data_IF_425586545901
#
_entry.id   IF_425586545901
#
_cell.length_a   1.000
_cell.length_b   1.000
_cell.length_c   1.000
_cell.angle_alpha   90.00
_cell.angle_beta   90.00
_cell.angle_gamma   90.00
#
_symmetry.space_group_name_H-M   'P 1'
#
loop_
_entity.id
_entity.type
_entity.pdbx_description
1 polymer ?
#
# COMPACT_ATOMS: atom_id res chain seq x y z
N UNK A 1 5.63 29.97 -5.02
CA UNK A 1 5.16 29.39 -3.61
C UNK A 1 5.31 28.20 -4.19
N UNK A 2 6.42 27.14 -3.46
CA UNK A 2 6.15 25.88 -4.19
C UNK A 2 4.99 25.09 -3.51
N UNK A 3 4.74 24.40 -4.73
CA UNK A 3 3.24 23.50 -4.62
C UNK A 3 3.26 23.07 -3.17
N UNK A 4 4.29 22.31 -3.02
CA UNK A 4 4.65 21.05 -2.22
C UNK A 4 3.97 22.04 -0.88
N UNK A 5 3.75 23.02 -0.83
CA UNK A 5 3.70 23.77 0.43
C UNK A 5 1.74 24.00 0.63
N UNK A 6 1.26 23.53 -0.43
CA UNK A 6 -0.37 24.38 -0.30
C UNK A 6 -0.87 23.06 0.35
N UNK A 7 -0.31 21.84 0.48
CA UNK A 7 -1.38 20.79 1.31
C UNK A 7 -1.35 21.58 2.75
N UNK A 8 -2.54 21.85 3.50
CA UNK A 8 -2.66 22.03 4.95
C UNK A 8 -3.32 21.24 5.71
N UNK A 9 -2.95 20.78 7.16
CA UNK A 9 -3.29 20.38 8.13
C UNK A 9 -5.07 20.34 7.95
N UNK A 10 -5.59 19.00 8.23
CA UNK A 10 -7.25 19.04 8.64
C UNK A 10 -7.73 18.32 9.47
N UNK A 11 -8.56 18.96 10.44
CA UNK A 11 -8.82 18.08 11.45
C UNK A 11 -9.44 17.67 11.42
N UNK A 12 -9.89 15.84 11.11
CA UNK A 12 -10.54 14.95 10.91
C UNK A 12 -11.40 14.22 12.07
N UNK A 13 -12.62 14.25 12.37
CA UNK A 13 -13.07 13.09 13.40
C UNK A 13 -13.36 11.98 12.79
N UNK A 14 -14.28 10.91 13.35
CA UNK A 14 -14.48 9.87 12.83
C UNK A 14 -15.88 9.49 12.12
N UNK A 15 -16.56 10.50 12.63
CA UNK A 15 -17.55 11.19 12.53
C UNK A 15 -18.40 12.36 11.49
N UNK A 16 -17.36 12.93 10.82
CA UNK A 16 -17.12 13.73 9.85
C UNK A 16 -16.95 13.79 8.50
N UNK A 17 -17.62 14.05 7.75
CA UNK A 17 -17.30 13.96 5.90
C UNK A 17 -16.41 14.33 5.97
N UNK A 18 -15.96 14.09 4.73
CA UNK A 18 -14.48 14.65 3.77
C UNK A 18 -15.45 15.50 2.78
N UNK A 19 -14.61 16.06 2.01
CA UNK A 19 -14.37 16.82 0.84
C UNK A 19 -15.08 15.61 -0.41
N UNK A 20 -16.19 15.90 -1.19
CA UNK A 20 -15.95 15.51 -2.26
C UNK A 20 -15.19 15.19 -3.56
N UNK A 21 -13.88 16.26 -3.36
CA UNK A 21 -12.93 16.25 -4.01
C UNK A 21 -11.23 16.46 -3.32
N UNK A 22 -10.91 15.81 -3.08
CA UNK A 22 -9.42 15.79 -2.38
C UNK A 22 -7.88 15.93 -3.03
N UNK A 23 -7.37 16.40 -2.72
CA UNK A 23 -5.63 16.29 -3.84
C UNK A 23 -4.45 15.88 -2.08
N UNK A 24 -4.04 15.82 -2.48
CA UNK A 24 -2.75 15.38 -1.33
C UNK A 24 -1.07 14.94 -2.62
N UNK A 25 -0.12 15.15 -2.13
CA UNK A 25 1.23 14.87 -1.96
C UNK A 25 1.37 13.58 -1.03
N UNK A 26 1.57 12.39 -2.26
CA UNK A 26 2.02 11.52 -1.54
C UNK A 26 3.30 11.42 -1.14
N UNK A 27 4.07 11.83 -0.23
CA UNK A 27 5.41 12.12 -0.80
C UNK A 27 6.17 11.51 0.15
N UNK A 28 5.62 10.31 0.85
CA UNK A 28 6.40 9.08 1.36
C UNK A 28 6.34 8.04 0.43
N UNK A 29 5.61 8.30 -1.18
CA UNK A 29 5.72 7.48 -2.26
C UNK A 29 6.36 7.42 -2.99
N UNK A 30 7.25 6.66 -4.03
CA UNK A 30 7.73 6.60 -5.20
C UNK A 30 7.44 5.44 -5.97
N UNK A 31 8.21 5.25 -6.95
CA UNK A 31 8.34 3.94 -8.05
C UNK A 31 9.40 3.53 -8.13
N UNK A 32 10.07 2.32 -8.31
CA UNK A 32 10.71 1.87 -9.30
C UNK A 32 10.43 1.70 -10.87
N UNK A 33 11.19 2.28 -11.75
CA UNK A 33 11.24 1.97 -13.04
C UNK A 33 11.59 1.10 -14.07
N UNK A 34 10.81 0.06 -14.78
CA UNK A 34 11.67 -0.95 -15.53
C UNK A 34 11.26 -0.69 -16.59
N UNK A 35 12.47 -0.35 -17.66
CA UNK A 35 12.37 -0.25 -18.85
C UNK A 35 13.31 -1.32 -20.15
N UNK A 36 13.07 -1.77 -21.14
CA UNK A 36 13.59 -2.49 -21.93
C UNK A 36 13.06 -3.72 -22.52
N UNK A 37 14.12 -4.34 -23.65
CA UNK A 37 13.56 -5.30 -23.95
C UNK A 37 12.70 -6.64 -23.02
N UNK A 38 13.79 -7.28 -22.01
CA UNK A 38 13.62 -8.23 -21.25
C UNK A 38 12.68 -7.86 -20.33
N UNK A 39 12.22 -6.32 -20.04
CA UNK A 39 11.56 -6.15 -18.62
C UNK A 39 10.49 -7.63 -18.36
N UNK A 40 9.35 -7.51 -19.35
CA UNK A 40 8.60 -8.43 -18.94
C UNK A 40 8.98 -9.73 -18.74
N UNK A 41 9.78 -10.31 -19.06
CA UNK A 41 10.20 -11.90 -19.00
C UNK A 41 11.11 -11.77 -17.24
N UNK A 42 11.85 -10.76 -17.39
CA UNK A 42 12.31 -10.74 -15.94
C UNK A 42 11.84 -10.39 -14.72
N UNK A 43 10.95 -9.54 -14.69
CA UNK A 43 9.77 -8.95 -13.65
C UNK A 43 8.90 -10.42 -13.14
N UNK A 44 8.57 -11.15 -14.38
CA UNK A 44 7.89 -12.35 -14.46
C UNK A 44 8.82 -13.34 -13.42
N UNK A 45 9.85 -13.24 -13.27
CA UNK A 45 10.49 -14.37 -12.45
C UNK A 45 10.31 -13.81 -10.98
N UNK A 46 10.47 -12.53 -11.22
CA UNK A 46 11.23 -12.15 -9.42
C UNK A 46 9.64 -11.58 -8.90
N UNK A 47 8.49 -11.64 -9.64
CA UNK A 47 7.73 -11.00 -8.41
C UNK A 47 6.37 -12.27 -8.60
N UNK A 48 5.31 -11.85 -7.19
CA UNK A 48 4.20 -12.71 -6.79
C UNK A 48 3.16 -12.71 -8.05
N UNK A 49 2.87 -11.52 -8.63
CA UNK A 49 1.35 -11.38 -9.43
C UNK A 49 2.17 -11.69 -10.80
N UNK A 50 0.94 -11.48 -12.06
CA UNK A 50 1.04 -12.16 -13.51
C UNK A 50 1.34 -10.86 -13.77
N UNK A 51 2.31 -10.55 -14.51
CA UNK A 51 3.21 -9.74 -15.41
C UNK A 51 2.61 -9.47 -16.70
N UNK A 52 2.85 -11.71 -16.97
CA UNK A 52 2.47 -11.25 -18.19
C UNK A 52 1.35 -11.08 -18.91
N UNK A 53 0.33 -11.39 -18.43
CA UNK A 53 -0.78 -11.29 -18.86
C UNK A 53 -1.74 -9.53 -18.22
N UNK A 54 -1.08 -8.86 -17.62
CA UNK A 54 -1.32 -7.51 -17.27
C UNK A 54 -1.55 -6.77 -18.59
N UNK A 55 -3.09 -6.13 -18.51
CA UNK A 55 -3.66 -5.13 -19.68
C UNK A 55 -3.16 -4.02 -19.55
N UNK A 56 -2.52 -3.07 -20.20
CA UNK A 56 -2.31 -1.42 -20.38
C UNK A 56 -2.80 -1.25 -19.54
N UNK A 57 -3.97 -0.61 -19.74
CA UNK A 57 -5.50 -0.20 -18.78
C UNK A 57 -5.94 -0.66 -17.85
N UNK A 58 -4.65 -1.68 -17.04
CA UNK A 58 -5.45 -2.06 -15.88
C UNK A 58 -3.99 -2.48 -14.49
N UNK A 59 -3.79 -2.30 -13.40
CA UNK A 59 -3.03 -2.49 -12.72
C UNK A 59 -3.27 -3.86 -11.59
N UNK A 60 -2.22 -4.18 -11.03
CA UNK A 60 -2.29 -5.63 -9.96
C UNK A 60 -1.14 -4.99 -8.58
N UNK A 61 -1.78 -5.46 -7.78
CA UNK A 61 -0.91 -5.65 -6.57
C UNK A 61 0.07 -6.69 -6.45
N UNK A 62 1.33 -6.87 -6.12
CA UNK A 62 2.25 -7.89 -5.92
C UNK A 62 3.46 -7.59 -4.80
N UNK A 63 3.69 -8.43 -4.60
CA UNK A 63 5.53 -8.62 -4.12
C UNK A 63 6.81 -9.23 -4.66
N UNK A 64 7.83 -8.47 -4.30
CA UNK A 64 8.97 -8.97 -4.38
C UNK A 64 9.49 -10.02 -3.17
N UNK A 65 9.82 -11.30 -3.43
CA UNK A 65 10.04 -11.94 -1.96
C UNK A 65 11.94 -12.05 -1.76
N UNK A 66 11.99 -12.32 -0.66
CA UNK A 66 13.51 -13.26 -1.02
C UNK A 66 12.85 -15.13 -1.16
N UNK A 67 14.68 -15.44 -1.09
CA UNK A 67 14.35 -16.96 -1.57
C UNK A 67 13.18 -17.76 -0.64
N UNK A 68 13.11 -17.61 0.54
CA UNK A 68 12.45 -17.56 1.47
C UNK A 68 11.14 -17.58 1.72
N UNK A 69 11.06 -16.94 0.78
CA UNK A 69 9.20 -16.01 0.49
C UNK A 69 8.99 -14.92 1.60
N UNK A 70 9.83 -14.44 1.99
CA UNK A 70 9.84 -13.50 2.61
C UNK A 70 9.60 -11.97 1.86
N UNK A 71 8.68 -11.21 2.44
CA UNK A 71 8.46 -9.58 1.46
C UNK A 71 9.37 -8.30 1.92
N UNK A 72 10.30 -8.00 0.67
CA UNK A 72 10.92 -6.89 0.80
C UNK A 72 10.40 -6.10 0.13
N UNK A 73 9.66 -6.07 -0.46
CA UNK A 73 8.37 -4.86 -0.95
C UNK A 73 6.75 -5.18 -1.14
N UNK A 74 6.04 -4.52 -1.09
CA UNK A 74 4.72 -4.81 -1.95
C UNK A 74 4.60 -3.37 -2.74
N UNK A 75 3.81 -3.38 -4.14
CA UNK A 75 4.37 -2.29 -4.76
C UNK A 75 2.42 -2.70 -5.68
N UNK A 76 2.27 -1.67 -6.20
CA UNK A 76 1.02 -1.27 -7.33
C UNK A 76 1.96 -1.40 -8.63
N UNK A 77 1.71 -2.50 -9.19
CA UNK A 77 2.23 -2.63 -10.85
C UNK A 77 1.58 -2.07 -11.70
N UNK A 78 1.60 -1.44 -12.70
CA UNK A 78 1.02 -0.91 -14.14
C UNK A 78 2.13 -0.71 -15.28
N UNK A 79 1.85 -0.19 -16.66
CA UNK A 79 2.60 0.35 -17.59
C UNK A 79 2.53 1.87 -17.22
N UNK A 80 3.90 2.11 -17.36
CA UNK A 80 4.27 3.99 -17.36
C UNK A 80 5.18 4.33 -18.06
N UNK A 81 5.51 5.22 -18.96
CA UNK A 81 6.19 5.48 -20.03
C UNK A 81 7.12 4.29 -20.57
N UNK A 82 6.24 3.43 -21.20
CA UNK A 82 7.19 2.65 -22.20
C UNK A 82 7.50 1.40 -21.25
N UNK A 83 7.21 1.29 -19.93
CA UNK A 83 8.00 0.18 -19.19
C UNK A 83 6.55 0.26 -17.90
N UNK A 84 7.32 -0.21 -17.24
CA UNK A 84 6.48 -0.53 -15.81
C UNK A 84 6.69 0.39 -14.69
N UNK A 85 5.89 0.59 -13.92
CA UNK A 85 6.21 1.02 -12.63
C UNK A 85 6.17 0.55 -11.55
N UNK A 86 6.68 0.15 -10.79
CA UNK A 86 6.24 -0.52 -9.01
C UNK A 86 6.31 0.37 -7.75
N UNK A 87 4.91 1.34 -7.73
CA UNK A 87 4.63 2.17 -7.11
C UNK A 87 4.37 1.76 -5.47
N UNK A 88 5.32 1.95 -4.74
CA UNK A 88 5.73 1.69 -2.91
C UNK A 88 5.61 2.95 -2.39
N UNK A 89 6.05 2.78 -0.81
CA UNK A 89 6.52 3.71 -0.06
C UNK A 89 8.23 3.92 -0.26
N UNK A 90 8.38 4.98 -0.14
CA UNK A 90 10.20 5.49 -0.54
C UNK A 90 11.20 4.90 0.62
N UNK A 91 10.58 4.49 1.67
CA UNK A 91 11.37 4.05 2.80
C UNK A 91 11.80 2.63 2.31
N UNK A 92 10.98 1.58 1.75
CA UNK A 92 11.59 0.47 1.21
C UNK A 92 11.87 0.09 -0.26
N UNK A 93 12.46 1.53 -0.69
CA UNK A 93 13.12 1.31 -2.23
C UNK A 93 14.31 1.07 -2.34
N UNK A 94 15.19 1.40 -1.08
CA UNK A 94 16.72 1.86 -0.77
C UNK A 94 16.85 0.15 -1.12
N UNK A 95 16.18 -0.61 -0.33
CA UNK A 95 16.83 -2.13 0.15
C UNK A 95 16.38 -2.77 -1.28
N UNK A 96 14.66 -2.35 -1.44
CA UNK A 96 14.24 -3.24 -2.84
C UNK A 96 14.77 -3.10 -4.04
N UNK A 97 15.44 -2.10 -4.52
CA UNK A 97 16.38 -1.61 -5.51
C UNK A 97 16.84 -2.24 -5.54
N UNK A 98 18.15 -2.40 -4.59
CA UNK A 98 19.38 -3.63 -4.72
C UNK A 98 18.73 -4.78 -4.69
N UNK A 99 18.02 -5.78 -4.30
CA UNK A 99 17.75 -6.81 -4.22
C UNK A 99 17.14 -7.15 -6.16
N UNK A 100 15.82 -6.32 -6.00
CA UNK A 100 15.44 -6.81 -7.58
C UNK A 100 16.56 -6.17 -8.80
N UNK A 101 17.63 -5.71 -8.51
CA UNK A 101 18.26 -6.10 -9.87
C UNK A 101 19.36 -7.41 -9.81
N UNK A 102 19.52 -7.93 -8.26
CA UNK A 102 20.66 -8.95 -7.91
C UNK A 102 20.66 -9.80 -9.14
N UNK A 103 19.63 -10.05 -9.99
CA UNK A 103 19.34 -11.27 -10.94
C UNK A 103 19.37 -10.58 -12.44
N UNK A 104 19.70 -9.42 -12.68
CA UNK A 104 19.43 -8.59 -14.12
C UNK A 104 20.47 -8.47 -14.40
N UNK A 105 21.64 -9.12 -14.14
CA UNK A 105 23.28 -8.89 -15.07
C UNK A 105 23.03 -9.17 -16.88
N UNK A 106 21.87 -10.20 -16.92
CA UNK A 106 22.29 -10.70 -18.23
C UNK A 106 20.98 -10.40 -18.93
N UNK A 107 19.97 -9.51 -18.25
CA UNK A 107 18.74 -9.17 -19.06
C UNK A 107 18.86 -8.04 -19.29
N UNK A 108 18.40 -7.48 -20.71
CA UNK A 108 17.74 -6.09 -21.08
C UNK A 108 17.22 -5.28 -20.58
N UNK A 109 17.29 -4.59 -19.44
CA UNK A 109 16.71 -4.21 -18.34
C UNK A 109 17.42 -3.15 -17.84
N UNK A 110 16.72 -1.81 -17.71
CA UNK A 110 17.07 -0.45 -16.91
C UNK A 110 15.95 -0.51 -15.65
N UNK A 111 16.70 -0.41 -14.42
CA UNK A 111 15.79 -0.24 -12.76
C UNK A 111 16.20 0.81 -12.47
N UNK A 112 14.96 1.80 -12.30
CA UNK A 112 15.64 2.49 -11.39
C UNK A 112 14.47 3.52 -10.62
N UNK A 113 14.65 3.91 -9.28
CA UNK A 113 14.11 5.15 -8.95
C UNK A 113 13.97 6.19 -9.62
N UNK A 114 12.18 6.38 -10.07
CA UNK A 114 11.78 7.21 -10.75
C UNK A 114 12.14 8.32 -9.75
N UNK A 115 12.29 9.76 -10.68
CA UNK A 115 12.52 11.43 -10.24
C UNK A 115 10.75 11.88 -9.86
N UNK A 116 10.08 10.98 -10.37
CA UNK A 116 8.32 11.42 -10.65
C UNK A 116 7.56 11.73 -9.50
N UNK A 117 6.67 12.33 -9.00
CA UNK A 117 6.33 12.07 -7.56
C UNK A 117 4.37 11.48 -7.79
N UNK A 118 4.52 11.32 -6.68
CA UNK A 118 3.01 10.91 -6.35
C UNK A 118 2.06 11.96 -5.87
N UNK A 119 0.55 12.30 -7.11
CA UNK A 119 -0.54 12.78 -6.37
C UNK A 119 -1.39 11.87 -5.69
N UNK A 120 -2.22 11.92 -4.79
CA UNK A 120 -3.33 11.32 -4.64
C UNK A 120 -4.54 12.19 -4.94
N UNK A 121 -5.26 11.09 -5.33
CA UNK A 121 -6.53 11.92 -5.75
C UNK A 121 -7.79 11.40 -4.98
N UNK A 122 -8.95 11.93 -4.30
CA UNK A 122 -9.60 10.86 -3.51
C UNK A 122 -10.89 12.04 -3.64
N UNK A 123 -11.81 10.94 -3.00
CA UNK A 123 -13.58 11.69 -2.90
C UNK A 123 -14.65 11.27 -3.52
N UNK A 124 -15.64 11.15 -3.70
CA UNK A 124 -16.79 11.05 -4.73
C UNK A 124 -16.66 11.57 -6.08
N UNK A 125 -15.68 12.38 -6.19
CA UNK A 125 -15.86 13.54 -7.34
C UNK A 125 -14.27 12.80 -8.01
N UNK A 126 -13.66 12.08 -7.92
CA UNK A 126 -12.39 11.36 -7.66
C UNK A 126 -12.44 11.39 -9.84
N UNK A 127 -13.19 10.38 -9.09
CA UNK A 127 -13.24 9.50 -11.11
C UNK A 127 -13.54 10.95 -12.30
N UNK A 128 -14.51 11.77 -11.69
CA UNK A 128 -15.12 12.34 -12.81
C UNK A 128 -13.80 13.64 -12.75
N UNK A 129 -13.05 13.76 -11.92
CA UNK A 129 -11.67 14.34 -12.19
C UNK A 129 -10.52 13.91 -13.00
N UNK A 130 -10.37 13.04 -12.82
CA UNK A 130 -9.26 11.74 -13.79
C UNK A 130 -10.43 11.79 -15.32
N UNK A 131 -11.48 11.70 -15.43
CA UNK A 131 -12.14 12.18 -16.44
C UNK A 131 -12.03 13.01 -17.63
N UNK A 132 -11.93 14.29 -16.71
CA UNK A 132 -11.62 15.62 -17.38
C UNK A 132 -9.98 15.71 -17.80
N UNK A 133 -9.05 15.29 -17.51
CA UNK A 133 -7.68 15.16 -17.33
C UNK A 133 -6.71 14.13 -18.30
N UNK A 134 -8.00 13.05 -18.63
CA UNK A 134 -7.11 11.37 -19.07
C UNK A 134 -8.38 11.61 -20.54
N UNK A 135 -8.21 11.37 -21.66
CA UNK A 135 -8.76 11.20 -23.04
C UNK A 135 -9.18 9.60 -23.13
N UNK A 136 -7.87 8.78 -21.77
CA UNK A 136 -8.13 7.33 -21.72
C UNK A 136 -9.07 6.53 -20.74
N UNK A 137 -9.60 5.37 -21.18
CA UNK A 137 -10.66 5.06 -20.26
C UNK A 137 -9.67 3.59 -19.43
N UNK A 138 -10.24 2.80 -18.36
CA UNK A 138 -9.67 2.13 -17.57
C UNK A 138 -9.13 2.20 -16.20
N UNK A 139 -8.81 1.49 -15.28
CA UNK A 139 -8.09 1.58 -14.18
C UNK A 139 -6.75 1.96 -14.16
N UNK A 140 -5.87 2.28 -15.24
CA UNK A 140 -4.61 3.26 -15.95
C UNK A 140 -4.69 4.05 -16.79
N UNK A 141 -4.22 5.10 -17.26
CA UNK A 141 -4.63 6.09 -17.79
C UNK A 141 -3.63 7.21 -18.39
N UNK A 142 -3.17 7.41 -18.96
CA UNK A 142 -1.88 8.18 -19.70
C UNK A 142 -2.83 9.75 -19.17
N UNK A 143 -2.11 10.66 -18.92
CA UNK A 143 -2.21 12.27 -18.54
C UNK A 143 -1.05 12.87 -18.75
N UNK A 144 -0.79 13.76 -18.92
CA UNK A 144 0.00 14.88 -19.10
C UNK A 144 0.98 14.95 -18.03
N UNK A 145 2.33 14.31 -18.37
CA UNK A 145 3.48 14.02 -18.00
C UNK A 145 3.22 13.16 -17.03
N UNK A 146 2.50 12.18 -17.36
CA UNK A 146 2.44 10.89 -16.62
C UNK A 146 1.17 9.94 -16.89
N UNK A 147 1.07 9.10 -15.48
CA UNK A 147 0.01 8.20 -15.63
C UNK A 147 -0.99 8.40 -14.13
N UNK A 148 -2.39 8.05 -14.34
CA UNK A 148 -3.03 7.75 -13.41
C UNK A 148 -3.51 6.29 -13.13
N UNK A 149 -3.70 5.63 -11.65
CA UNK A 149 -3.77 4.85 -11.92
C UNK A 149 -4.90 4.47 -10.78
N UNK A 150 -5.81 4.03 -11.00
CA UNK A 150 -6.98 3.77 -10.11
C UNK A 150 -6.65 2.76 -9.04
N UNK A 151 -6.65 3.42 -7.42
CA UNK A 151 -6.32 2.21 -6.68
C UNK A 151 -7.26 1.39 -5.90
N UNK A 152 -8.16 2.02 -5.52
CA UNK A 152 -9.59 1.85 -5.16
C UNK A 152 -10.64 2.65 -5.32
N UNK A 153 -11.86 2.21 -5.27
CA UNK A 153 -13.28 3.08 -5.44
C UNK A 153 -12.65 4.54 -4.85
N UNK A 154 -13.55 5.58 -6.01
CA UNK A 154 -12.69 7.09 -5.85
C UNK A 154 -11.63 7.49 -5.39
N UNK A 155 -10.82 6.59 -5.44
CA UNK A 155 -9.10 7.11 -5.04
C UNK A 155 -8.59 6.81 -6.35
N UNK A 156 -7.72 7.80 -6.60
CA UNK A 156 -6.47 7.72 -7.39
C UNK A 156 -5.09 8.22 -7.42
N UNK A 157 -3.81 7.24 -7.81
CA UNK A 157 -2.21 8.06 -7.82
C UNK A 157 -2.39 8.13 -9.20
N UNK A 158 -1.57 9.52 -8.82
CA UNK A 158 -1.11 10.42 -10.07
C UNK A 158 0.65 10.07 -10.54
N UNK A 159 1.50 9.21 -10.70
CA UNK A 159 2.88 8.95 -11.08
C UNK A 159 3.07 10.02 -12.30
N UNK A 160 3.73 11.56 -11.92
CA UNK A 160 3.81 12.46 -12.50
C UNK A 160 5.18 13.40 -12.71
N UNK A 161 5.68 13.81 -13.59
CA UNK A 161 6.62 14.78 -13.37
C UNK A 161 6.91 15.81 -12.45
N UNK A 162 7.73 16.43 -12.11
CA UNK A 162 7.46 17.62 -11.10
C UNK A 162 6.84 19.14 -11.48
N UNK A 163 6.98 18.83 -12.94
CA UNK A 163 6.04 19.67 -13.51
C UNK A 163 4.80 19.90 -13.53
N UNK A 164 4.42 18.48 -14.10
CA UNK A 164 3.00 17.78 -14.34
C UNK A 164 1.93 18.17 -12.78
N UNK A 165 2.54 17.96 -12.06
CA UNK A 165 2.65 17.99 -10.68
C UNK A 165 2.22 19.63 -9.79
N UNK A 166 2.80 20.32 -10.72
CA UNK A 166 2.52 21.91 -10.10
C UNK A 166 1.53 22.20 -11.01
N UNK A 167 1.53 21.77 -11.94
CA UNK A 167 0.28 22.49 -13.43
C UNK A 167 -1.25 21.81 -12.90
N UNK A 168 -0.97 20.38 -12.49
CA UNK A 168 -2.28 19.90 -11.69
C UNK A 168 -2.73 20.40 -10.55
N UNK A 169 -1.55 20.28 -9.65
CA UNK A 169 -2.28 21.40 -7.67
C UNK A 169 -2.60 22.90 -8.31
N UNK A 170 -2.13 23.50 -9.42
CA UNK A 170 -2.42 24.69 -9.21
C UNK A 170 -3.88 24.92 -9.88
N UNK A 171 -4.03 23.93 -10.90
CA UNK A 171 -5.48 24.44 -12.14
C UNK A 171 -6.52 23.38 -11.16
N UNK A 172 -6.42 22.28 -10.18
CA UNK A 172 -7.88 22.02 -9.75
C UNK A 172 -8.26 22.55 -8.36
N UNK A 173 -9.55 22.40 -8.70
CA UNK A 173 -10.49 23.09 -7.53
C UNK A 173 -10.05 21.94 -6.08
N UNK A 174 -9.74 21.16 -6.13
CA UNK A 174 -9.94 20.25 -4.89
C UNK A 174 -8.86 20.29 -4.10
N UNK A 175 -9.60 20.12 -2.94
CA UNK A 175 -9.22 20.71 -1.76
C UNK A 175 -7.71 20.05 -1.22
N UNK A 176 -6.92 20.81 -0.77
CA UNK A 176 -5.69 20.29 -0.97
C UNK A 176 -5.45 19.89 0.68
N UNK A 177 -5.27 18.32 0.86
CA UNK A 177 -5.03 17.81 2.05
C UNK A 177 -3.79 17.40 2.67
N UNK A 178 -3.33 17.12 3.90
CA UNK A 178 -2.23 16.07 4.32
C UNK A 178 -2.24 14.79 3.80
N UNK A 179 -0.92 14.38 3.38
CA UNK A 179 -0.74 12.91 3.28
C UNK A 179 -1.57 11.88 3.76
N UNK A 180 -1.83 11.99 5.49
CA UNK A 180 -2.45 11.45 6.29
C UNK A 180 -3.51 10.87 5.94
N UNK A 181 -4.51 11.82 4.99
CA UNK A 181 -5.71 11.25 5.09
C UNK A 181 -5.55 9.79 3.62
N UNK A 182 -4.20 10.22 2.98
CA UNK A 182 -3.88 8.90 1.77
C UNK A 182 -3.89 7.71 2.69
N UNK A 183 -2.86 7.83 3.82
CA UNK A 183 -2.96 6.81 4.70
C UNK A 183 -3.98 6.03 5.43
N UNK A 184 -4.82 7.11 5.96
CA UNK A 184 -6.70 7.13 6.33
C UNK A 184 -7.12 5.93 5.07
N UNK A 185 -7.20 6.15 3.96
CA UNK A 185 -8.01 5.30 2.97
C UNK A 185 -7.39 4.12 2.95
N UNK A 186 -6.04 3.92 2.53
CA UNK A 186 -5.37 2.78 2.81
C UNK A 186 -5.75 1.83 3.71
N UNK A 187 -6.02 2.71 4.66
CA UNK A 187 -6.18 1.23 6.01
C UNK A 187 -7.40 1.19 6.04
N UNK A 188 -7.90 2.13 5.48
CA UNK A 188 -9.79 1.78 5.28
C UNK A 188 -10.24 0.49 3.97
N UNK A 189 -9.48 0.78 2.97
CA UNK A 189 -8.86 -0.17 2.27
C UNK A 189 -8.22 -1.73 2.54
N UNK A 190 -7.92 -1.81 3.92
CA UNK A 190 -6.84 -2.51 4.35
C UNK A 190 -5.91 -3.05 3.60
N UNK A 191 -5.42 -2.16 2.39
CA UNK A 191 -4.24 -2.31 1.81
C UNK A 191 -2.72 -2.23 2.25
N UNK A 192 -2.10 -3.61 2.12
CA UNK A 192 -0.49 -3.37 2.84
C UNK A 192 0.37 -2.61 2.22
N UNK A 193 0.96 -1.91 2.79
CA UNK A 193 1.80 -0.84 2.41
C UNK A 193 3.15 -1.38 3.38
N UNK A 194 4.88 -2.00 2.85
CA UNK A 194 5.73 -2.14 3.51
C UNK A 194 6.42 -1.28 3.68
N UNK A 195 6.81 -0.66 5.03
CA UNK A 195 8.10 0.39 5.42
C UNK A 195 9.64 -0.75 5.30
N UNK A 196 10.50 -0.08 5.39
CA UNK A 196 11.98 -0.40 5.73
C UNK A 196 11.63 -1.63 7.01
N UNK A 197 11.06 -0.99 7.81
CA UNK A 197 10.95 -1.65 8.99
C UNK A 197 10.74 -3.20 9.05
N UNK A 198 9.21 -3.04 8.18
CA UNK A 198 8.68 -4.01 8.12
C UNK A 198 9.15 -5.78 6.94
N UNK A 199 10.09 -4.74 6.00
CA UNK A 199 10.87 -5.74 5.12
C UNK A 199 11.90 -6.68 5.98
N UNK A 200 11.71 -8.10 5.14
CA UNK A 200 12.17 -9.31 5.90
C UNK A 200 11.28 -10.16 6.47
N UNK A 201 10.13 -9.59 7.25
CA UNK A 201 9.29 -9.99 8.51
C UNK A 201 8.36 -11.32 7.76
N UNK A 202 7.70 -10.87 6.85
CA UNK A 202 6.38 -11.50 6.36
C UNK A 202 6.56 -12.49 4.91
N UNK A 203 5.57 -13.37 5.15
CA UNK A 203 4.86 -13.95 3.83
C UNK A 203 4.04 -12.70 3.50
N UNK A 204 3.89 -12.94 2.38
CA UNK A 204 2.29 -12.46 1.06
C UNK A 204 1.24 -12.72 1.91
N UNK A 205 0.97 -14.12 2.30
CA UNK A 205 -0.30 -13.87 3.00
C UNK A 205 -0.63 -13.85 4.18
N UNK A 206 0.48 -13.37 5.05
CA UNK A 206 0.23 -12.80 5.91
C UNK A 206 -0.42 -11.04 6.20
N UNK A 207 0.03 -10.57 4.92
CA UNK A 207 -0.33 -9.40 4.59
C UNK A 207 -1.37 -9.62 4.05
N UNK A 208 -2.27 -10.61 3.34
CA UNK A 208 -3.42 -10.37 2.81
C UNK A 208 -3.41 -10.45 1.22
N UNK A 209 -2.14 -10.30 1.24
CA UNK A 209 -2.04 -10.39 -0.72
C UNK A 209 -3.02 -11.02 -1.60
N UNK A 210 -2.82 -12.52 -1.02
CA UNK A 210 -3.90 -13.63 -1.78
C UNK A 210 -5.01 -13.19 -1.89
N UNK A 211 -5.76 -12.62 -1.17
CA UNK A 211 -6.98 -12.03 -1.05
C UNK A 211 -7.64 -10.91 -1.39
N UNK A 212 -6.30 -10.36 -2.30
CA UNK A 212 -6.76 -8.99 -3.16
C UNK A 212 -5.81 -9.02 -3.94
N UNK A 213 -5.57 -10.49 -4.72
CA UNK A 213 -5.21 -10.19 -5.87
C UNK A 213 -3.53 -10.29 -6.31
N UNK A 214 -2.65 -10.23 -5.10
CA UNK A 214 -1.14 -9.89 -5.32
C UNK A 214 -0.57 -10.90 -5.62
N UNK A 215 -0.96 -12.13 -5.79
CA UNK A 215 -0.65 -13.31 -5.60
C UNK A 215 -1.10 -13.96 -7.11
N UNK A 216 -0.30 -14.53 -8.02
CA UNK A 216 -0.73 -15.56 -9.07
C UNK A 216 -0.44 -16.85 -8.41
N UNK A 217 -0.98 -17.76 -8.66
CA UNK A 217 -0.79 -19.70 -8.39
C UNK A 217 -0.90 -19.99 -9.37
N UNK A 218 -1.47 -19.23 -10.31
CA UNK A 218 -1.05 -20.13 -12.13
C UNK A 218 0.02 -19.76 -12.74
N UNK A 219 0.58 -18.67 -12.69
CA UNK A 219 2.11 -18.04 -13.50
C UNK A 219 2.89 -19.14 -13.10
N UNK A 220 4.10 -19.12 -14.29
CA UNK A 220 5.63 -19.44 -13.77
C UNK A 220 6.21 -19.30 -12.29
N UNK A 221 7.37 -19.82 -12.05
CA UNK A 221 8.05 -19.94 -11.24
C UNK A 221 8.88 -18.20 -11.37
N UNK A 222 8.65 -18.34 -9.66
CA UNK A 222 8.93 -17.04 -9.63
C UNK A 222 10.16 -16.86 -7.90
N UNK A 223 11.01 -15.96 -7.25
CA UNK A 223 11.87 -16.19 -6.52
C UNK A 223 10.30 -16.20 -5.28
N UNK A 224 10.96 -16.95 -4.68
CA UNK A 224 10.31 -17.43 -2.59
C UNK A 224 9.46 -18.02 -3.15
N UNK A 225 8.52 -18.88 -4.60
CA UNK A 225 7.28 -19.42 -4.85
C UNK A 225 6.90 -20.64 -3.67
N UNK A 226 8.15 -21.52 -3.50
CA UNK A 226 8.01 -22.51 -2.92
C UNK A 226 7.20 -22.01 -1.42
N UNK A 227 7.31 -21.20 -0.73
CA UNK A 227 7.21 -21.06 0.50
C UNK A 227 5.22 -20.39 0.48
N UNK A 228 5.10 -19.42 -0.30
CA UNK A 228 4.04 -18.99 -0.96
C UNK A 228 3.01 -19.74 -1.16
N UNK A 229 3.54 -21.06 -1.98
CA UNK A 229 2.96 -22.55 -2.06
C UNK A 229 2.25 -23.14 -1.29
N UNK A 230 3.26 -23.50 -0.48
CA UNK A 230 3.21 -23.84 0.98
C UNK A 230 2.24 -23.16 2.08
N UNK A 231 2.08 -22.35 1.80
CA UNK A 231 1.24 -21.32 2.70
C UNK A 231 -0.45 -21.57 2.28
N UNK A 232 -0.25 -21.66 1.00
CA UNK A 232 -1.77 -22.27 0.61
C UNK A 232 -2.02 -23.58 0.43
N UNK A 233 -1.37 -23.95 0.08
CA UNK A 233 -1.88 -25.58 -0.27
C UNK A 233 -1.39 -26.18 0.91
N UNK A 234 -0.87 -26.22 1.90
CA UNK A 234 -0.82 -26.82 3.40
C UNK A 234 -0.92 -26.18 4.44
N UNK A 235 -1.95 -25.04 4.97
CA UNK A 235 -2.60 -23.81 5.47
C UNK A 235 -1.49 -23.44 6.41
N UNK A 236 -0.12 -23.18 5.91
CA UNK A 236 0.98 -23.01 6.89
C UNK A 236 1.42 -21.42 7.48
N UNK A 237 0.15 -20.67 6.85
CA UNK A 237 -0.38 -19.26 7.51
C UNK A 237 -0.91 -19.35 8.65
N UNK A 238 -0.14 -18.88 9.26
CA UNK A 238 -0.81 -18.39 10.99
C UNK A 238 -0.94 -17.06 11.36
N UNK A 239 -1.05 -16.09 10.87
CA UNK A 239 -1.05 -15.00 10.46
C UNK A 239 -1.76 -14.17 9.08
N UNK A 240 -2.45 -13.31 9.78
CA UNK A 240 -3.27 -12.22 8.97
C UNK A 240 -3.19 -10.60 9.35
N UNK A 241 -3.39 -9.74 7.99
CA UNK A 241 -3.55 -8.60 8.55
C UNK A 241 -4.85 -7.80 8.79
N UNK A 242 -5.39 -6.88 10.00
CA UNK A 242 -6.48 -6.62 10.61
C UNK A 242 -6.20 -5.37 10.53
N UNK A 243 -7.82 -4.81 10.26
CA UNK A 243 -7.65 -3.25 10.72
C UNK A 243 -8.17 -3.58 12.40
N UNK A 244 -7.52 -2.55 13.02
CA UNK A 244 -7.23 -2.06 14.11
C UNK A 244 -7.74 -0.56 14.59
N UNK A 245 -8.86 -0.77 15.95
CA UNK A 245 -9.15 0.83 16.13
C UNK A 245 -9.43 0.72 17.55
N UNK A 246 -8.81 2.01 18.34
CA UNK A 246 -8.99 2.73 19.50
C UNK A 246 -9.00 3.63 20.06
N UNK A 247 -8.95 4.19 21.22
CA UNK A 247 -8.82 5.55 21.38
C UNK A 247 -7.18 5.41 22.27
N UNK A 248 -6.37 6.86 21.99
CA UNK A 248 -5.16 7.30 22.56
C UNK A 248 -5.44 8.45 23.25
N UNK A 249 -4.31 8.47 24.54
CA UNK A 249 -4.36 9.79 25.02
C UNK A 249 -3.21 10.63 24.63
N UNK A 250 -2.08 10.08 23.60
CA UNK A 250 -0.98 10.75 23.20
C UNK A 250 -1.11 10.58 21.54
N UNK A 251 -0.30 11.77 20.89
CA UNK A 251 -0.25 11.81 19.54
C UNK A 251 0.43 9.73 19.37
N UNK A 252 0.40 9.53 18.27
CA UNK A 252 0.91 8.32 17.77
C UNK A 252 1.66 8.55 16.30
N UNK A 253 2.58 8.12 16.40
CA UNK A 253 4.17 8.56 15.43
C UNK A 253 4.31 6.64 15.26
N UNK A 254 4.91 6.43 13.38
CA UNK A 254 4.96 5.60 13.09
C UNK A 254 6.91 5.67 13.18
N UNK A 255 7.51 6.49 13.80
CA UNK A 255 9.10 6.90 14.11
C UNK A 255 9.14 6.27 14.81
N UNK A 256 8.44 5.39 16.27
CA UNK A 256 8.62 4.45 16.74
C UNK A 256 7.58 3.66 16.80
N UNK A 257 7.92 1.70 16.96
CA UNK A 257 7.19 1.05 17.01
C UNK A 257 5.85 1.20 18.04
N UNK A 258 4.29 0.96 17.52
CA UNK A 258 3.39 1.27 18.28
C UNK A 258 3.03 -0.13 18.70
N UNK A 259 3.30 -0.33 19.74
CA UNK A 259 3.16 -2.45 20.12
C UNK A 259 2.15 -2.43 20.75
N UNK A 260 1.35 -3.20 20.19
CA UNK A 260 0.03 -3.91 21.09
C UNK A 260 0.22 -5.08 21.55
N UNK A 261 -0.81 -4.87 23.13
CA UNK A 261 -0.70 -6.50 23.81
C UNK A 261 -2.56 -6.58 23.36
N UNK A 262 -2.37 -8.47 23.21
CA UNK A 262 -4.02 -8.92 23.18
C UNK A 262 -4.29 -9.89 24.73
N UNK A 263 -5.71 -9.75 24.78
CA UNK A 263 -6.40 -10.50 25.82
C UNK A 263 -5.82 -12.20 25.74
N UNK A 264 -5.19 -12.80 26.91
CA UNK A 264 -5.39 -14.32 26.88
C UNK A 264 -6.13 -14.66 27.97
N UNK A 265 -7.24 -15.19 28.63
CA UNK A 265 -7.71 -15.15 29.67
C UNK A 265 -7.59 -13.75 30.40
N UNK A 266 -7.17 -14.10 31.96
CA UNK A 266 -6.89 -12.71 32.45
C UNK A 266 -5.72 -11.99 32.54
N UNK A 267 -4.33 -12.28 31.28
CA UNK A 267 -3.19 -12.16 31.31
C UNK A 267 -3.70 -11.25 29.98
N UNK A 268 -2.37 -10.31 29.60
CA UNK A 268 -2.15 -9.32 28.42
C UNK A 268 -0.94 -10.55 27.55
N UNK A 269 -1.04 -10.27 26.15
CA UNK A 269 0.56 -11.11 25.66
C UNK A 269 0.98 -10.04 24.69
N UNK A 270 2.08 -9.64 24.10
CA UNK A 270 2.29 -9.07 22.91
C UNK A 270 2.08 -9.34 21.76
N UNK A 271 1.05 -8.65 20.90
CA UNK A 271 0.21 -9.10 19.72
C UNK A 271 1.18 -8.64 18.43
N UNK A 272 1.58 -7.46 18.19
CA UNK A 272 2.57 -6.96 17.02
C UNK A 272 2.49 -5.59 17.12
N UNK A 273 2.90 -4.56 16.09
CA UNK A 273 3.02 -3.71 16.03
C UNK A 273 2.03 -2.96 15.06
N UNK A 274 1.63 -1.87 15.10
CA UNK A 274 1.02 -1.21 13.73
C UNK A 274 2.33 -1.10 13.08
N UNK A 275 1.39 -1.03 11.41
CA UNK A 275 2.26 -1.56 10.33
C UNK A 275 1.71 0.18 9.44
N UNK A 276 0.69 0.48 9.89
CA UNK A 276 0.04 2.18 9.45
C UNK A 276 -0.86 2.86 10.48
N UNK A 277 -1.10 3.85 10.61
CA UNK A 277 -1.93 4.35 11.69
C UNK A 277 -2.61 6.00 11.67
N UNK A 278 -3.45 6.13 11.89
CA UNK A 278 -4.22 7.25 11.17
C UNK A 278 -4.87 7.60 12.53
N UNK A 279 -4.46 8.63 13.26
CA UNK A 279 -5.57 9.58 14.24
C UNK A 279 -6.24 10.29 14.09
N UNK A 280 -7.30 10.35 14.49
CA UNK A 280 -8.60 11.32 14.61
C UNK A 280 -7.88 12.59 15.61
N UNK A 281 -9.14 13.57 14.92
CA UNK A 281 -8.75 14.95 15.75
C UNK A 281 -9.38 14.55 17.19
N UNK A 282 -10.41 13.91 17.18
CA UNK A 282 -11.31 13.29 18.72
C UNK A 282 -10.45 11.98 19.57
N UNK A 283 -8.94 12.03 19.14
CA UNK A 283 -8.60 11.18 19.96
C UNK A 283 -8.72 9.52 19.66
N UNK A 284 -9.49 9.20 18.86
CA UNK A 284 -9.84 7.92 18.30
C UNK A 284 -8.75 7.40 17.18
N UNK A 285 -7.98 6.27 17.11
CA UNK A 285 -7.06 6.14 15.98
C UNK A 285 -7.87 4.68 15.16
N UNK A 286 -6.86 4.75 14.26
CA UNK A 286 -7.14 3.53 13.27
C UNK A 286 -5.89 2.98 13.11
N UNK A 287 -6.01 1.78 12.48
CA UNK A 287 -4.51 1.24 12.01
C UNK A 287 -4.31 -0.18 11.23
N UNK A 288 -3.39 -0.58 10.84
CA UNK A 288 -3.44 -1.95 10.31
C UNK A 288 -2.29 -2.65 10.98
N UNK A 289 -2.39 -3.93 11.40
CA UNK A 289 -1.46 -4.92 12.47
C UNK A 289 -2.10 -6.66 11.20
N UNK A 290 -0.73 -7.11 11.90
CA UNK A 290 -0.57 -8.73 11.61
C UNK A 290 -1.05 -9.05 12.46
N UNK A 291 -1.71 -10.06 12.99
CA UNK A 291 -2.47 -11.13 13.96
C UNK A 291 -2.35 -12.33 14.25
N UNK A 292 -2.41 -12.85 15.34
CA UNK A 292 -2.44 -14.62 14.39
C UNK A 292 -4.13 -14.91 13.97
N UNK A 293 -4.28 -15.81 12.87
CA UNK A 293 -5.23 -15.98 12.58
C UNK A 293 -6.61 -17.08 12.73
N UNK A 294 -6.11 -17.08 14.61
CA UNK A 294 -6.89 -18.04 15.18
C UNK A 294 -7.15 -17.48 16.24
N UNK A 295 -7.46 -15.96 16.17
CA UNK A 295 -7.63 -15.14 18.05
C UNK A 295 -9.07 -15.89 18.03
N UNK A 296 -9.57 -15.65 19.41
CA UNK A 296 -11.14 -16.03 19.64
C UNK A 296 -11.51 -14.55 19.19
N UNK A 297 -13.43 -14.69 19.55
CA UNK A 297 -14.01 -13.63 18.73
C UNK A 297 -14.09 -11.98 19.93
N UNK A 298 -13.99 -12.46 20.95
CA UNK A 298 -13.84 -11.75 22.15
C UNK A 298 -12.60 -11.39 22.49
N UNK A 299 -11.15 -11.24 21.43
CA UNK A 299 -10.47 -10.67 21.81
C UNK A 299 -10.80 -9.21 22.22
N UNK A 300 -9.45 -8.85 22.90
CA UNK A 300 -9.49 -7.28 23.14
C UNK A 300 -8.11 -6.77 23.29
N UNK A 301 -7.83 -5.91 22.38
CA UNK A 301 -6.15 -5.10 21.84
C UNK A 301 -6.05 -3.85 23.28
N UNK A 302 -4.79 -3.58 23.47
CA UNK A 302 -4.48 -2.61 24.06
C UNK A 302 -3.20 -1.85 23.69
N UNK A 303 -3.16 -0.86 24.11
CA UNK A 303 -1.55 -0.01 23.55
C UNK A 303 -0.86 -0.35 24.56
N UNK A 304 0.75 -1.36 24.33
CA UNK A 304 1.18 -1.70 25.16
C UNK A 304 1.69 -0.02 26.16
N UNK A 305 2.34 0.80 25.73
CA UNK A 305 2.31 1.79 26.14
C UNK A 305 1.30 2.66 26.87
N UNK A 306 0.19 2.28 26.75
CA UNK A 306 -1.51 2.80 27.18
C UNK A 306 -2.28 1.80 27.48
N UNK A 307 -2.00 1.28 28.90
CA UNK A 307 -2.86 0.11 29.02
C UNK A 307 -4.07 0.23 29.20
N UNK A 308 -4.54 1.61 29.30
CA UNK A 308 -6.23 1.47 30.09
C UNK A 308 -7.20 2.27 28.47
N UNK A 309 -6.12 1.80 27.53
CA UNK A 309 -6.42 1.94 25.85
C UNK A 309 -6.89 0.78 25.26
N UNK A 310 -8.34 0.43 25.79
CA UNK A 310 -8.88 -0.61 24.65
C UNK A 310 -8.97 -0.19 23.39
N UNK A 311 -8.14 -1.39 22.36
CA UNK A 311 -8.45 -1.09 21.04
C UNK A 311 -9.55 -2.95 20.72
N UNK A 312 -10.09 -2.64 19.48
CA UNK A 312 -10.81 -3.67 18.73
C UNK A 312 -10.76 -4.31 17.56
N UNK A 313 -10.66 -4.92 17.00
CA UNK A 313 -10.44 -5.73 15.67
C UNK A 313 -11.93 -5.09 14.92
N UNK A 314 -11.30 -4.64 13.59
CA UNK A 314 -12.52 -4.14 12.47
C UNK A 314 -12.77 -5.09 11.48
N UNK A 315 -13.77 -5.14 10.99
CA UNK A 315 -14.27 -6.30 9.80
C UNK A 315 -13.38 -5.09 8.44
N UNK A 316 -12.88 -6.38 7.67
CA UNK A 316 -11.97 -6.10 6.80
C UNK A 316 -12.78 -5.63 5.26
N UNK A 317 -12.74 -4.72 4.11
CA UNK A 317 -13.25 -4.94 3.45
C UNK A 317 -13.79 -6.06 2.22
N UNK A 318 -13.04 -6.92 2.27
CA UNK A 318 -13.04 -8.42 1.53
C UNK A 318 -12.67 -9.48 2.61
N UNK A 319 -13.02 -10.43 2.08
CA UNK A 319 -13.10 -12.38 2.50
C UNK A 319 -11.53 -12.31 2.40
N UNK A 320 -11.21 -13.04 3.80
CA UNK A 320 -10.16 -13.77 3.35
C UNK A 320 -10.58 -15.59 3.21
N UNK A 321 -11.49 -15.54 3.22
CA UNK A 321 -11.76 -17.19 2.93
C UNK A 321 -11.73 -17.41 1.08
N UNK A 322 -10.75 -18.43 0.96
CA UNK A 322 -10.74 -18.74 -0.25
C UNK A 322 -12.02 -18.59 -0.97
N UNK A 323 -12.59 -18.79 -2.28
CA UNK A 323 -13.52 -19.24 -3.40
C UNK A 323 -13.13 -20.41 -3.95
#
# INVERSE_FOLDING_TARGET
MDWKNTFQPLAHTQNESLPELMMTHVSDWSAITMIGDDKKSYLQGQVTCDVVTLPNDESTLGAHCDAKGKVWSIFRLFHHNGGYALMQPKSAIEVELVEIKKYAVFSKVDIEQTSDVVIGVMGASADQYIDSISESQGKVRVISGGTAVQVSDNRWALLVTQEAAEALVSSSTAEKVPETLWQYHEILDAQPNLSKAEQNEHIPQALNLQAIGGISFSKGCYTGQETVARAKYRGMNKREMRIVSGATADVLSLDNPIELERSVGENWRGAGRLLNVYQFADNQAIGLMVLPNNLDDDVQLRLTAQPDQVWSILPLPYSLDEE
#
